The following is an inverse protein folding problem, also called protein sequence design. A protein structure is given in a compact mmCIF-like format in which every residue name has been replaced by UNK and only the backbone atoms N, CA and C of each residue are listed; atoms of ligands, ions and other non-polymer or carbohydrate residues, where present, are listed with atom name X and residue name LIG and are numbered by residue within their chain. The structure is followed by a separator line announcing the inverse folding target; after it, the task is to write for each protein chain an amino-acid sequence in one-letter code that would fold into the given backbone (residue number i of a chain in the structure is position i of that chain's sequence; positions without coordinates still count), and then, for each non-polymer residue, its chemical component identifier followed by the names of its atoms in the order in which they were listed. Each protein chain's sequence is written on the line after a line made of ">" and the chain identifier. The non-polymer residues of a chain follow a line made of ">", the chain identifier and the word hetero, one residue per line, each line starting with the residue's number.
data_IF_287768630914
#
_entry.id   IF_287768630914
#
_cell.length_a   1.000
_cell.length_b   1.000
_cell.length_c   1.000
_cell.angle_alpha   90.00
_cell.angle_beta   90.00
_cell.angle_gamma   90.00
#
_symmetry.space_group_name_H-M   'P 1'
#
loop_
_entity.id
_entity.type
_entity.pdbx_description
1 polymer ?
#
# COMPACT_ATOMS: atom_id res chain seq x y z
N UNK A 1 -68.57 33.47 40.40
CA UNK A 1 -69.88 32.76 40.92
C UNK A 1 -70.62 32.69 39.59
N UNK A 2 -71.43 31.58 38.71
CA UNK A 2 -71.81 30.40 39.18
C UNK A 2 -71.37 29.35 38.19
N UNK A 3 -70.91 28.08 38.25
CA UNK A 3 -71.63 27.11 37.87
C UNK A 3 -71.02 26.68 36.39
N UNK A 4 -69.69 25.80 35.80
CA UNK A 4 -69.12 24.69 36.12
C UNK A 4 -70.08 23.46 35.79
N UNK A 5 -69.58 22.38 34.41
CA UNK A 5 -69.98 21.03 34.55
C UNK A 5 -70.88 21.22 33.08
N UNK A 6 -70.68 20.06 32.31
CA UNK A 6 -70.31 18.46 31.80
C UNK A 6 -69.24 18.48 30.50
N UNK A 7 -68.67 16.73 31.11
CA UNK A 7 -68.72 16.01 29.88
C UNK A 7 -67.21 16.22 29.43
N UNK A 8 -66.16 15.48 29.21
CA UNK A 8 -65.45 14.27 29.29
C UNK A 8 -65.41 13.92 27.80
N UNK A 9 -64.12 12.94 27.66
CA UNK A 9 -63.56 12.43 26.83
C UNK A 9 -62.46 13.38 25.83
N UNK A 10 -61.09 12.23 25.83
CA UNK A 10 -60.32 12.54 25.31
C UNK A 10 -60.37 12.55 23.99
N UNK A 11 -59.48 12.98 22.99
CA UNK A 11 -58.52 12.68 22.33
C UNK A 11 -57.64 12.94 21.38
N UNK A 12 -56.22 12.42 21.96
CA UNK A 12 -55.01 13.23 22.04
C UNK A 12 -54.21 13.69 20.31
N UNK A 13 -53.70 14.72 20.17
CA UNK A 13 -52.84 15.12 19.11
C UNK A 13 -52.34 16.07 19.29
N UNK A 14 -50.91 16.03 20.88
CA UNK A 14 -49.65 16.79 20.49
C UNK A 14 -49.03 16.01 19.23
N UNK A 15 -49.04 16.86 17.87
CA UNK A 15 -47.82 16.51 17.29
C UNK A 15 -46.79 16.71 17.33
N UNK A 16 -46.06 16.14 18.29
CA UNK A 16 -44.42 16.47 18.59
C UNK A 16 -43.97 16.01 16.97
N UNK A 17 -43.57 17.06 16.54
CA UNK A 17 -42.98 17.36 15.42
C UNK A 17 -41.00 16.40 15.89
N UNK A 18 -41.27 15.20 16.06
CA UNK A 18 -40.04 14.32 16.13
C UNK A 18 -39.32 14.71 14.57
N UNK A 19 -38.32 15.76 14.67
CA UNK A 19 -37.32 16.53 13.57
C UNK A 19 -36.11 15.15 14.37
N UNK A 20 -36.28 13.75 13.21
CA UNK A 20 -35.87 12.45 13.54
C UNK A 20 -34.29 13.17 12.72
N UNK A 21 -33.74 12.87 13.73
CA UNK A 21 -31.83 12.92 13.49
C UNK A 21 -31.85 11.68 12.83
N UNK A 22 -31.72 12.24 11.33
CA UNK A 22 -30.95 11.44 10.20
C UNK A 22 -29.82 11.18 10.99
N UNK A 23 -29.69 9.36 10.99
CA UNK A 23 -28.22 8.83 11.47
C UNK A 23 -27.35 9.61 10.49
N UNK A 24 -26.30 10.43 10.98
CA UNK A 24 -24.76 10.51 10.64
C UNK A 24 -24.42 9.47 9.86
N UNK A 25 -23.80 9.11 8.84
CA UNK A 25 -23.03 8.41 7.94
C UNK A 25 -23.64 7.11 7.86
N UNK A 26 -24.07 6.84 6.34
CA UNK A 26 -23.86 5.91 5.96
C UNK A 26 -22.64 5.63 5.81
N UNK A 27 -21.63 4.67 6.67
CA UNK A 27 -20.78 4.26 6.41
C UNK A 27 -20.57 3.64 5.05
N UNK A 28 -19.79 4.52 3.81
CA UNK A 28 -19.66 3.70 2.53
C UNK A 28 -18.33 2.44 2.77
N UNK A 29 -19.30 1.20 3.48
CA UNK A 29 -17.86 0.10 3.64
C UNK A 29 -17.38 -0.18 2.48
N UNK A 30 -16.37 -0.12 1.89
CA UNK A 30 -15.56 0.23 0.45
C UNK A 30 -14.40 -0.47 0.99
N UNK A 31 -13.87 -1.60 0.66
CA UNK A 31 -12.81 -2.35 0.44
C UNK A 31 -12.13 -2.35 -0.55
N UNK A 32 -10.76 -1.46 -0.28
CA UNK A 32 -9.97 -1.03 -1.23
C UNK A 32 -8.92 -3.00 -1.83
N UNK A 33 -9.17 -3.47 -3.16
CA UNK A 33 -8.15 -4.02 -3.99
C UNK A 33 -7.19 -3.72 -3.80
N UNK A 34 -6.29 -4.17 -3.88
CA UNK A 34 -4.82 -3.98 -3.90
C UNK A 34 -3.97 -4.96 -5.15
N UNK A 35 -3.11 -4.95 -5.70
CA UNK A 35 -2.55 -6.04 -6.23
C UNK A 35 -1.18 -6.19 -5.70
N UNK A 36 -0.43 -7.50 -5.16
CA UNK A 36 1.08 -7.58 -4.75
C UNK A 36 1.58 -8.63 -5.82
N UNK A 37 2.80 -8.43 -6.33
CA UNK A 37 3.65 -9.67 -7.26
C UNK A 37 4.13 -11.06 -6.51
N UNK A 38 4.03 -10.57 -5.36
CA UNK A 38 4.65 -12.14 -4.40
C UNK A 38 3.50 -13.00 -4.28
N UNK A 39 3.72 -14.37 -3.83
CA UNK A 39 3.09 -15.23 -3.45
C UNK A 39 2.13 -15.31 -2.05
N UNK A 40 0.68 -15.55 -2.06
CA UNK A 40 0.13 -15.44 -0.75
C UNK A 40 1.13 -15.59 0.82
N UNK A 41 1.47 -14.62 1.45
CA UNK A 41 2.19 -15.44 2.44
C UNK A 41 3.31 -15.20 2.94
N UNK A 42 3.61 -14.06 1.44
CA UNK A 42 4.77 -13.42 1.69
C UNK A 42 4.84 -11.94 2.53
N UNK A 43 5.84 -11.58 3.12
CA UNK A 43 5.78 -10.19 4.03
C UNK A 43 4.81 -8.80 3.37
N UNK A 44 5.12 -8.65 2.35
CA UNK A 44 4.51 -7.62 1.39
C UNK A 44 3.43 -7.70 1.24
N UNK A 45 2.78 -9.12 0.78
CA UNK A 45 1.16 -9.05 1.06
C UNK A 45 0.47 -9.22 2.09
N UNK A 46 1.42 -9.31 3.41
CA UNK A 46 0.87 -9.55 4.37
C UNK A 46 0.40 -8.22 5.20
N UNK A 47 2.26 -7.51 4.94
CA UNK A 47 2.05 -5.97 5.05
C UNK A 47 0.67 -5.54 4.48
N UNK A 48 0.49 -5.32 3.33
CA UNK A 48 -0.62 -4.62 2.87
C UNK A 48 -1.87 -5.25 3.69
N UNK A 49 -1.98 -6.48 3.31
CA UNK A 49 -3.72 -6.97 4.50
C UNK A 49 -3.47 -6.78 5.62
N UNK A 50 -2.61 -6.62 6.55
CA UNK A 50 -2.99 -5.91 7.81
C UNK A 50 -2.76 -4.45 8.21
N UNK A 51 -2.48 -4.12 7.14
CA UNK A 51 -2.72 -2.43 6.87
C UNK A 51 -4.40 -2.51 6.80
N UNK A 52 -4.75 -2.87 5.64
CA UNK A 52 -6.21 -3.05 5.48
C UNK A 52 -6.75 -3.61 6.78
N UNK A 53 -6.82 -4.41 7.31
CA UNK A 53 -7.05 -4.83 8.33
C UNK A 53 -7.25 -3.33 10.09
N UNK A 54 -6.22 -2.76 9.47
CA UNK A 54 -5.83 -1.58 10.69
C UNK A 54 -7.06 -0.18 10.01
N UNK A 55 -6.81 -0.66 9.36
CA UNK A 55 -7.87 0.93 8.37
C UNK A 55 -9.17 0.35 8.73
N UNK A 56 -10.10 -0.59 8.85
CA UNK A 56 -11.24 -0.98 9.29
C UNK A 56 -11.30 -0.94 10.52
N UNK A 57 -10.71 -1.27 11.30
CA UNK A 57 -10.33 -1.14 12.62
C UNK A 57 -10.75 0.32 12.78
N UNK A 58 -9.96 1.18 12.41
CA UNK A 58 -9.44 2.37 12.67
C UNK A 58 -11.01 3.20 12.41
N UNK A 59 -11.74 3.01 10.92
CA UNK A 59 -12.40 3.54 10.37
C UNK A 59 -14.11 3.28 10.75
N UNK A 60 -14.08 1.88 11.87
CA UNK A 60 -15.31 1.10 12.41
C UNK A 60 -15.90 0.66 10.99
N UNK A 61 -15.05 0.49 10.31
CA UNK A 61 -15.45 -0.68 8.80
C UNK A 61 -15.95 0.08 7.57
N UNK A 62 -15.69 1.49 7.99
CA UNK A 62 -16.00 2.40 6.76
C UNK A 62 -15.25 1.95 5.55
N UNK A 63 -13.68 1.82 5.84
CA UNK A 63 -12.86 1.48 4.99
C UNK A 63 -11.61 0.48 5.00
N UNK A 64 -11.37 -0.06 4.09
CA UNK A 64 -11.00 -1.65 4.53
C UNK A 64 -9.91 -1.61 3.22
N UNK A 65 -8.78 -2.25 3.66
CA UNK A 65 -7.81 -2.87 2.18
C UNK A 65 -8.07 -4.52 2.03
N UNK A 66 -7.72 -4.56 0.81
CA UNK A 66 -6.96 -6.40 0.70
C UNK A 66 -6.38 -6.32 -0.65
N UNK A 67 -5.06 -7.09 -0.24
CA UNK A 67 -4.20 -7.53 -1.30
C UNK A 67 -4.46 -8.88 -1.98
N UNK A 68 -4.29 -8.74 -3.50
CA UNK A 68 -4.46 -10.15 -3.95
C UNK A 68 -3.07 -10.25 -5.18
N UNK A 69 -2.70 -11.45 -4.64
CA UNK A 69 -1.47 -11.99 -5.48
C UNK A 69 -2.03 -11.93 -6.83
N UNK A 70 -0.45 -11.56 -7.76
CA UNK A 70 -1.05 -11.59 -9.20
C UNK A 70 0.13 -11.08 -10.28
N UNK A 71 0.64 -11.77 -11.29
CA UNK A 71 1.50 -11.62 -11.68
C UNK A 71 1.52 -9.75 -12.43
N UNK A 72 2.81 -9.29 -12.28
CA UNK A 72 3.17 -7.40 -12.91
C UNK A 72 2.42 -7.34 -14.17
N UNK A 73 2.42 -7.79 -14.75
CA UNK A 73 1.78 -7.57 -16.75
C UNK A 73 0.42 -7.69 -16.26
N UNK A 74 -0.72 -7.76 -15.59
CA UNK A 74 -1.75 -8.29 -15.58
C UNK A 74 -2.37 -7.25 -14.56
N UNK A 75 -1.71 -6.41 -14.11
CA UNK A 75 -2.15 -5.16 -13.05
C UNK A 75 -3.10 -4.09 -13.59
N UNK A 76 -2.34 -3.48 -14.64
CA UNK A 76 -2.81 -2.60 -15.40
C UNK A 76 -4.39 -2.67 -16.10
N UNK A 77 -4.51 -4.07 -17.03
CA UNK A 77 -5.67 -4.42 -17.00
C UNK A 77 -7.35 -4.79 -15.90
N UNK A 78 -6.22 -5.40 -14.89
CA UNK A 78 -7.64 -5.49 -13.24
C UNK A 78 -7.60 -4.00 -13.27
N UNK A 79 -6.44 -2.85 -13.14
CA UNK A 79 -7.36 -1.93 -12.57
C UNK A 79 -8.00 -1.30 -13.35
N UNK A 80 -7.85 -1.24 -14.50
CA UNK A 80 -8.56 -0.81 -15.97
C UNK A 80 -10.12 -1.39 -15.99
N UNK A 81 -10.38 -2.23 -15.92
CA UNK A 81 -11.59 -3.04 -15.01
C UNK A 81 -12.02 -3.41 -13.96
N UNK A 82 -11.52 -2.72 -13.45
CA UNK A 82 -12.11 -2.52 -11.85
C UNK A 82 -12.13 -3.86 -11.11
N UNK A 83 -11.47 -4.92 -11.76
CA UNK A 83 -11.10 -5.95 -10.82
C UNK A 83 -10.30 -5.66 -9.41
N UNK A 84 -9.52 -4.76 -9.58
CA UNK A 84 -8.64 -4.40 -8.59
C UNK A 84 -8.78 -2.70 -8.19
N UNK A 85 -8.45 -2.33 -7.67
CA UNK A 85 -9.07 -0.56 -7.38
C UNK A 85 -7.55 0.12 -7.40
N UNK A 86 -6.53 -0.51 -7.25
CA UNK A 86 -4.86 -0.15 -7.01
C UNK A 86 -3.66 -1.29 -7.08
N UNK A 87 -2.59 -0.17 -7.12
CA UNK A 87 -1.23 -1.08 -6.87
C UNK A 87 -0.50 -0.30 -6.01
N UNK A 88 1.00 -0.98 -5.64
CA UNK A 88 1.90 -0.30 -4.97
C UNK A 88 3.15 -0.31 -5.68
N UNK A 89 4.09 0.59 -6.29
CA UNK A 89 5.33 0.62 -6.72
C UNK A 89 6.20 2.03 -6.29
N UNK A 90 7.07 1.74 -6.85
CA UNK A 90 8.08 3.11 -7.28
C UNK A 90 7.84 4.02 -8.62
N UNK A 91 8.15 4.88 -8.85
CA UNK A 91 8.06 6.20 -9.57
C UNK A 91 8.36 5.33 -11.34
N UNK A 92 9.66 4.90 -11.19
CA UNK A 92 9.53 4.57 -12.83
C UNK A 92 8.71 3.15 -13.24
N UNK A 93 8.69 1.91 -11.86
CA UNK A 93 8.08 1.28 -12.30
C UNK A 93 6.36 1.79 -12.72
N UNK A 94 5.27 2.55 -12.14
CA UNK A 94 4.22 3.48 -12.34
C UNK A 94 4.35 4.17 -13.62
N UNK A 95 5.39 4.53 -14.17
CA UNK A 95 5.85 4.70 -15.25
C UNK A 95 5.84 4.21 -16.23
N UNK A 96 6.41 3.26 -16.54
CA UNK A 96 6.74 2.26 -17.36
C UNK A 96 6.02 1.40 -18.18
N UNK A 97 5.06 0.65 -17.02
CA UNK A 97 3.76 -0.13 -17.00
C UNK A 97 2.59 0.94 -17.74
N UNK A 98 2.30 2.28 -17.56
CA UNK A 98 1.13 2.75 -17.58
C UNK A 98 0.01 2.78 -16.84
N UNK A 99 0.34 2.43 -15.42
CA UNK A 99 -0.55 2.08 -14.68
C UNK A 99 -1.18 3.31 -14.33
N UNK A 100 -0.17 4.82 -14.20
CA UNK A 100 -0.97 6.03 -14.35
C UNK A 100 -2.08 6.48 -14.76
N UNK A 101 -2.35 5.77 -15.92
CA UNK A 101 -2.96 6.15 -17.14
C UNK A 101 -4.35 5.18 -16.62
N UNK A 102 -4.64 4.72 -15.51
CA UNK A 102 -5.62 3.70 -14.98
C UNK A 102 -6.02 4.14 -13.38
N UNK A 103 -4.68 4.48 -12.70
CA UNK A 103 -4.78 4.59 -11.38
C UNK A 103 -4.21 6.37 -11.37
N UNK A 104 -5.22 7.42 -11.25
CA UNK A 104 -4.68 8.40 -11.23
C UNK A 104 -4.58 9.10 -9.50
N UNK A 105 -4.30 8.24 -8.70
CA UNK A 105 -3.92 8.55 -7.21
C UNK A 105 -2.59 8.36 -6.61
N UNK A 106 -1.88 9.00 -6.29
CA UNK A 106 -0.08 8.30 -5.90
C UNK A 106 0.03 8.86 -4.50
N UNK A 107 0.11 8.32 -3.58
CA UNK A 107 0.34 8.53 -2.27
C UNK A 107 1.81 7.78 -1.91
N UNK A 108 2.65 9.07 -1.32
CA UNK A 108 4.14 8.60 -0.74
C UNK A 108 4.43 8.64 0.55
N UNK A 109 3.27 7.23 0.86
CA UNK A 109 3.41 6.56 2.25
C UNK A 109 4.94 6.10 2.01
N UNK A 110 5.51 5.32 0.89
CA UNK A 110 6.71 4.72 1.44
C UNK A 110 7.13 3.61 2.03
N UNK A 111 6.08 2.45 1.85
CA UNK A 111 6.12 1.76 2.89
C UNK A 111 6.79 0.22 2.53
N UNK A 112 7.79 0.43 0.80
CA UNK A 112 8.36 -0.64 1.34
C UNK A 112 9.68 0.07 0.57
N UNK A 113 11.01 -0.53 1.19
CA UNK A 113 12.08 0.10 0.01
C UNK A 113 12.61 -1.83 -0.01
N UNK A 114 12.59 -1.81 -0.82
CA UNK A 114 12.62 -3.92 -1.66
C UNK A 114 14.35 -3.92 -2.27
N UNK A 115 15.08 -4.79 -1.92
CA UNK A 115 16.26 -4.14 -2.58
C UNK A 115 16.41 -5.54 -3.79
N UNK A 116 17.11 -5.03 -5.04
CA UNK A 116 17.21 -5.75 -6.11
C UNK A 116 18.31 -6.84 -6.17
N UNK A 117 18.82 -7.61 -6.43
CA UNK A 117 19.97 -8.65 -6.27
C UNK A 117 20.33 -8.78 -8.02
N UNK A 118 21.56 -8.51 -8.21
CA UNK A 118 22.28 -8.70 -9.48
C UNK A 118 22.26 -10.73 -9.37
N UNK A 119 21.76 -11.38 -9.44
CA UNK A 119 22.27 -12.98 -9.76
C UNK A 119 22.81 -13.70 -10.65
N UNK A 120 23.68 -14.86 -10.30
CA UNK A 120 24.11 -15.70 -11.08
C UNK A 120 23.93 -17.05 -11.18
N UNK A 121 23.15 -17.93 -11.51
CA UNK A 121 23.45 -19.19 -11.63
C UNK A 121 24.57 -19.71 -11.48
N UNK A 122 24.61 -20.52 -10.33
CA UNK A 122 25.59 -21.65 -9.57
C UNK A 122 26.44 -22.31 -10.37
N UNK A 123 25.60 -23.16 -11.60
CA UNK A 123 25.71 -24.14 -12.39
C UNK A 123 26.99 -23.16 -13.40
N UNK A 124 26.19 -22.78 -13.65
CA UNK A 124 27.09 -21.38 -14.98
C UNK A 124 28.20 -21.05 -13.99
N UNK A 125 28.12 -20.56 -12.77
CA UNK A 125 29.42 -19.49 -12.15
C UNK A 125 30.78 -20.78 -11.96
N UNK A 126 30.14 -21.87 -11.50
CA UNK A 126 30.68 -23.09 -11.11
C UNK A 126 31.52 -23.40 -12.53
N UNK A 127 31.28 -23.36 -13.65
CA UNK A 127 31.68 -23.86 -14.79
C UNK A 127 32.81 -22.42 -15.52
N UNK A 128 33.07 -21.00 -15.09
CA UNK A 128 33.62 -20.43 -15.43
C UNK A 128 35.05 -20.43 -14.96
N UNK A 129 35.66 -20.01 -15.79
CA UNK A 129 37.27 -20.11 -14.92
C UNK A 129 37.56 -18.94 -14.44
N UNK A 130 38.74 -19.12 -13.05
CA UNK A 130 38.76 -18.67 -12.47
C UNK A 130 39.28 -16.89 -12.61
N UNK A 131 39.38 -16.43 -13.91
CA UNK A 131 39.54 -15.89 -14.45
C UNK A 131 38.15 -14.70 -14.74
N UNK A 132 37.54 -16.00 -15.78
CA UNK A 132 36.18 -15.34 -15.56
C UNK A 132 35.30 -15.05 -15.10
N UNK A 133 35.36 -15.60 -13.61
CA UNK A 133 34.89 -15.48 -12.58
C UNK A 133 35.13 -14.24 -11.93
N UNK A 134 36.37 -13.94 -12.03
CA UNK A 134 37.23 -12.59 -11.32
C UNK A 134 36.22 -11.36 -12.29
N UNK A 135 36.86 -11.90 -13.95
CA UNK A 135 36.06 -10.57 -14.43
C UNK A 135 34.38 -10.54 -14.31
N UNK A 136 33.93 -11.20 -14.47
CA UNK A 136 31.93 -11.03 -14.45
C UNK A 136 32.10 -10.13 -12.72
N UNK A 137 32.36 -11.21 -11.79
CA UNK A 137 32.39 -10.11 -10.37
C UNK A 137 32.64 -8.23 -10.29
N UNK A 138 34.22 -8.26 -10.95
CA UNK A 138 34.29 -6.93 -11.20
C UNK A 138 33.26 -6.28 -12.09
N UNK A 139 32.78 -6.36 -13.16
CA UNK A 139 31.93 -5.93 -13.96
C UNK A 139 30.50 -5.71 -13.22
N UNK A 140 30.67 -6.83 -12.43
CA UNK A 140 29.13 -6.72 -11.60
C UNK A 140 29.12 -5.68 -10.42
N UNK A 141 30.17 -5.83 -9.67
CA UNK A 141 30.81 -4.50 -8.84
C UNK A 141 30.56 -3.09 -9.79
N UNK A 142 31.40 -2.68 -10.87
CA UNK A 142 31.21 -1.50 -11.72
C UNK A 142 29.96 -1.11 -11.90
N UNK A 143 28.93 -1.84 -12.43
CA UNK A 143 27.44 -1.93 -12.71
C UNK A 143 26.57 -1.27 -11.64
N UNK A 144 26.77 -1.35 -10.34
CA UNK A 144 26.12 -1.03 -9.45
C UNK A 144 26.01 0.50 -9.23
N UNK A 145 26.89 0.73 -9.04
CA UNK A 145 27.31 2.43 -9.12
C UNK A 145 26.54 2.86 -10.39
N UNK A 146 26.87 2.73 -11.39
CA UNK A 146 26.48 3.13 -12.72
C UNK A 146 24.56 2.76 -12.58
N UNK A 147 24.28 1.59 -12.70
CA UNK A 147 22.69 1.55 -12.32
C UNK A 147 22.10 2.37 -11.26
N UNK A 148 22.58 2.73 -10.00
CA UNK A 148 22.33 3.90 -8.70
C UNK A 148 21.87 4.96 -9.52
N UNK A 149 23.09 5.70 -10.82
CA UNK A 149 23.08 6.67 -10.98
C UNK A 149 21.89 7.13 -11.97
N UNK A 150 21.88 5.90 -12.97
CA UNK A 150 20.87 5.64 -14.19
C UNK A 150 19.30 5.81 -13.27
N UNK A 151 19.32 5.01 -11.76
CA UNK A 151 17.95 4.79 -11.00
C UNK A 151 17.71 6.27 -10.55
N UNK A 152 18.60 7.27 -10.08
CA UNK A 152 18.50 8.73 -9.05
C UNK A 152 17.41 9.29 -10.78
N UNK A 153 18.27 9.39 -12.03
CA UNK A 153 17.78 10.00 -12.98
C UNK A 153 16.52 9.53 -13.09
N UNK A 154 16.21 8.38 -13.28
CA UNK A 154 14.90 7.97 -13.88
C UNK A 154 13.48 7.94 -12.81
N UNK A 155 13.90 7.90 -11.33
CA UNK A 155 13.23 7.94 -10.64
C UNK A 155 12.48 9.66 -10.69
N UNK A 156 13.66 10.86 -11.03
CA UNK A 156 13.44 11.78 -11.18
C UNK A 156 12.23 12.33 -12.72
N UNK A 157 12.77 11.96 -13.55
CA UNK A 157 12.22 11.85 -15.30
C UNK A 157 10.90 11.14 -14.77
N UNK A 158 10.29 10.24 -14.14
CA UNK A 158 9.26 9.65 -13.99
C UNK A 158 8.09 10.42 -13.04
N UNK A 159 8.59 10.84 -11.87
CA UNK A 159 7.74 11.85 -11.09
C UNK A 159 7.58 12.90 -11.86
N UNK A 160 8.38 13.75 -12.71
CA UNK A 160 7.85 14.91 -13.21
C UNK A 160 6.76 14.36 -14.46
N UNK A 161 7.06 13.64 -15.22
CA UNK A 161 6.06 12.66 -16.43
C UNK A 161 4.68 12.75 -15.37
N UNK A 162 4.71 12.01 -14.34
CA UNK A 162 2.91 11.83 -13.38
C UNK A 162 2.99 13.30 -13.04
N UNK A 163 3.54 13.76 -12.71
CA UNK A 163 3.22 15.63 -12.60
C UNK A 163 2.40 16.17 -13.66
N UNK A 164 3.15 16.01 -14.92
CA UNK A 164 2.70 16.53 -16.24
C UNK A 164 1.57 15.90 -16.74
N UNK A 165 1.38 14.34 -16.35
CA UNK A 165 -0.04 13.54 -16.74
C UNK A 165 -0.80 14.18 -15.76
N UNK A 166 -0.86 14.88 -14.70
CA UNK A 166 -2.00 15.18 -13.81
C UNK A 166 -2.01 14.49 -13.17
N UNK A 167 -1.51 13.43 -12.61
CA UNK A 167 -1.83 12.88 -11.01
C UNK A 167 -1.72 13.27 -9.99
N UNK A 168 -2.59 12.72 -9.48
CA UNK A 168 -2.86 13.44 -7.79
C UNK A 168 -1.81 12.75 -6.88
N UNK A 169 -0.70 14.04 -6.63
CA UNK A 169 0.52 13.13 -5.94
C UNK A 169 -0.14 13.74 -4.50
N UNK A 170 0.03 12.81 -3.15
CA UNK A 170 -0.04 13.59 -1.99
C UNK A 170 1.46 13.15 -1.59
N UNK A 171 2.18 13.92 -1.35
CA UNK A 171 3.79 13.97 -0.90
C UNK A 171 3.85 14.22 0.59
N UNK A 172 3.05 14.91 1.37
CA UNK A 172 3.17 15.39 3.00
C UNK A 172 2.05 14.12 3.36
N UNK A 173 2.62 13.14 4.06
CA UNK A 173 1.52 12.20 4.74
C UNK A 173 2.44 12.27 6.17
N UNK A 174 2.25 11.86 7.07
CA UNK A 174 2.63 11.60 8.52
C UNK A 174 2.05 9.87 8.33
N UNK A 175 3.92 9.65 8.26
CA UNK A 175 4.16 7.96 8.00
C UNK A 175 3.91 7.15 9.38
N UNK A 176 4.23 7.86 10.85
CA UNK A 176 4.38 7.34 12.08
C UNK A 176 3.16 6.47 12.03
N UNK A 177 2.31 6.27 11.73
CA UNK A 177 1.11 5.21 11.98
C UNK A 177 1.42 4.19 10.52
N UNK A 178 1.46 4.40 9.53
CA UNK A 178 1.90 3.18 9.02
C UNK A 178 3.05 2.45 9.40
N UNK A 179 4.06 2.93 9.61
CA UNK A 179 5.12 2.36 10.56
C UNK A 179 5.02 1.65 11.67
N UNK A 180 4.11 2.08 13.03
CA UNK A 180 3.47 1.64 13.48
C UNK A 180 2.49 0.21 13.58
N UNK A 181 2.04 0.64 12.44
CA UNK A 181 0.94 -0.66 12.04
C UNK A 181 1.89 -1.54 11.73
N UNK A 182 3.38 -1.63 11.54
CA UNK A 182 3.74 -3.10 11.12
C UNK A 182 4.61 -3.70 12.20
N UNK A 183 4.59 -3.48 13.42
CA UNK A 183 5.39 -4.17 14.48
C UNK A 183 4.48 -5.38 14.73
N UNK A 184 3.24 -5.75 14.43
CA UNK A 184 2.57 -7.39 14.36
C UNK A 184 3.08 -8.05 12.87
N UNK A 185 3.71 -7.44 12.07
CA UNK A 185 4.27 -8.35 10.74
C UNK A 185 5.59 -8.59 11.31
N UNK A 186 6.86 -7.35 11.99
CA UNK A 186 7.67 -8.04 12.47
C UNK A 186 8.12 -8.40 13.12
N UNK A 187 6.90 -9.20 14.39
CA UNK A 187 6.64 -10.00 15.24
C UNK A 187 6.66 -11.47 14.46
N UNK A 188 5.77 -11.71 13.52
CA UNK A 188 5.68 -12.82 12.26
C UNK A 188 6.64 -13.52 12.22
N UNK A 189 7.50 -12.41 11.49
CA UNK A 189 8.36 -13.22 10.40
C UNK A 189 9.87 -12.86 10.99
N UNK A 190 9.88 -12.49 11.87
CA UNK A 190 11.18 -11.96 12.80
C UNK A 190 11.85 -12.93 13.73
N UNK A 191 11.65 -14.55 13.56
CA UNK A 191 11.19 -14.82 14.10
C UNK A 191 12.83 -15.56 14.97
N UNK A 192 13.92 -16.13 14.24
CA UNK A 192 15.10 -16.27 14.38
C UNK A 192 16.34 -15.03 15.38
N UNK A 193 16.92 -15.77 16.19
CA UNK A 193 18.28 -14.80 16.44
C UNK A 193 18.88 -14.06 15.22
N UNK A 194 19.09 -14.68 14.07
CA UNK A 194 19.60 -14.51 12.66
C UNK A 194 18.98 -13.31 12.68
N UNK A 195 17.28 -13.30 12.31
CA UNK A 195 16.94 -12.13 11.25
C UNK A 195 16.76 -11.15 12.92
N UNK A 196 16.50 -11.55 13.91
CA UNK A 196 16.70 -9.88 14.86
C UNK A 196 17.81 -9.17 14.97
N UNK A 197 19.17 -10.43 15.22
CA UNK A 197 20.51 -9.41 14.99
C UNK A 197 20.67 -8.80 13.60
N UNK A 198 20.12 -9.29 12.24
CA UNK A 198 19.65 -8.40 11.30
C UNK A 198 19.29 -7.60 11.23
N UNK A 199 18.15 -7.65 11.29
CA UNK A 199 17.12 -6.54 11.67
C UNK A 199 17.76 -5.17 12.64
N UNK A 200 18.25 -5.79 13.92
CA UNK A 200 18.51 -4.97 14.45
C UNK A 200 20.37 -4.04 13.75
N UNK A 201 20.96 -4.84 13.02
CA UNK A 201 22.12 -4.13 12.37
C UNK A 201 21.62 -3.52 11.08
N UNK A 202 20.44 -3.66 10.65
CA UNK A 202 20.13 -2.67 9.35
C UNK A 202 19.51 -1.31 9.94
N UNK A 203 18.68 -1.50 11.24
CA UNK A 203 18.11 -0.14 12.07
C UNK A 203 19.14 0.53 12.79
N UNK A 204 20.42 0.39 12.67
CA UNK A 204 21.31 0.79 13.34
C UNK A 204 22.76 1.38 12.48
N UNK A 205 22.03 1.10 11.02
CA UNK A 205 22.68 1.71 10.18
C UNK A 205 22.14 3.38 9.85
N UNK A 206 23.26 4.51 9.67
CA UNK A 206 22.84 5.27 9.09
C UNK A 206 22.99 6.03 7.86
#
# INVERSE_FOLDING_TARGET
>A
MTQLKRLAALLASAALATVALAPAALACDRTLRSSDTHPEGYPTVAAVQYMGKLLEERTGGALGANATPMPYGEVYSSIQTGVIDGAENNWPSYDSSGHFEVARHYTLDQHLIVPEVLVISKKTWDGLSAEDQEAVRAAAKDSVPHMRELWAAREAESEAKMREAGVEIVTEIDKTPFIEAMVPVYEKYVTSDKLKDMVTRVQATD
#
